data_IF_895300535916
#
_entry.id   IF_895300535916
#
_cell.length_a   1.000
_cell.length_b   1.000
_cell.length_c   1.000
_cell.angle_alpha   90.00
_cell.angle_beta   90.00
_cell.angle_gamma   90.00
#
_symmetry.space_group_name_H-M   'P 1'
#
loop_
_entity.id
_entity.type
_entity.pdbx_description
1 polymer ?
#
# COMPACT_ATOMS: atom_id res chain seq x y z
N UNK A 1 16.82 61.50 -19.36
CA UNK A 1 17.84 60.71 -18.12
C UNK A 1 17.87 59.46 -18.00
N UNK A 2 19.30 59.01 -17.70
CA UNK A 2 19.72 57.67 -17.29
C UNK A 2 19.12 56.23 -18.51
N UNK A 3 20.25 55.47 -19.43
CA UNK A 3 21.30 54.98 -18.94
C UNK A 3 20.45 53.40 -19.22
N UNK A 4 21.40 52.57 -19.93
CA UNK A 4 21.54 51.42 -20.11
C UNK A 4 22.30 50.37 -19.56
N UNK A 5 22.59 49.08 -19.46
CA UNK A 5 22.07 48.30 -19.45
C UNK A 5 23.02 47.22 -18.47
N UNK A 6 22.56 46.00 -18.44
CA UNK A 6 22.87 44.43 -17.91
C UNK A 6 22.91 43.49 -18.43
N UNK A 7 24.00 43.03 -19.65
CA UNK A 7 24.11 42.00 -19.91
C UNK A 7 25.28 41.04 -18.81
N UNK A 8 25.08 39.89 -18.56
CA UNK A 8 25.82 39.12 -17.73
C UNK A 8 25.80 37.47 -18.71
N UNK A 9 27.03 37.18 -19.18
CA UNK A 9 27.76 36.17 -19.86
C UNK A 9 28.84 35.70 -18.67
N UNK A 10 29.54 34.30 -18.70
CA UNK A 10 30.12 33.71 -17.83
C UNK A 10 29.66 32.47 -18.56
N UNK A 11 30.62 31.55 -19.20
CA UNK A 11 31.15 30.57 -19.38
C UNK A 11 32.84 30.18 -19.86
N UNK A 12 33.19 29.36 -19.37
CA UNK A 12 34.73 28.46 -19.31
C UNK A 12 35.41 28.62 -18.42
N UNK A 13 35.51 27.44 -17.71
CA UNK A 13 36.26 26.43 -17.55
C UNK A 13 37.86 26.56 -17.45
N UNK A 14 38.55 25.78 -16.58
CA UNK A 14 39.78 25.31 -16.69
C UNK A 14 39.79 23.96 -15.59
N UNK A 15 39.99 23.14 -15.91
CA UNK A 15 40.62 21.45 -15.79
C UNK A 15 42.67 21.28 -15.27
N UNK A 16 43.31 20.52 -14.73
CA UNK A 16 44.43 20.32 -14.48
C UNK A 16 44.40 18.91 -14.23
N UNK A 17 45.35 18.15 -14.60
CA UNK A 17 45.32 17.04 -14.34
C UNK A 17 46.66 16.64 -13.61
N UNK A 18 46.22 15.26 -12.27
CA UNK A 18 46.93 14.07 -11.82
C UNK A 18 48.53 14.13 -11.70
N UNK A 19 49.73 13.44 -11.13
CA UNK A 19 49.02 11.98 -10.51
C UNK A 19 50.15 11.58 -9.18
N UNK A 20 49.84 10.34 -8.81
CA UNK A 20 49.99 9.89 -7.37
C UNK A 20 51.43 9.41 -7.27
N UNK A 21 52.17 8.71 -6.69
CA UNK A 21 51.30 7.23 -6.34
C UNK A 21 51.97 6.71 -4.86
N UNK A 22 51.36 6.03 -4.53
CA UNK A 22 51.76 5.07 -3.20
C UNK A 22 53.17 4.74 -2.33
N UNK A 23 53.06 3.78 -1.33
CA UNK A 23 52.55 2.93 -0.33
C UNK A 23 52.91 2.98 1.24
N UNK A 24 52.46 2.21 1.80
CA UNK A 24 52.43 1.90 3.45
C UNK A 24 51.75 1.38 4.14
N UNK A 25 51.67 0.18 4.78
CA UNK A 25 52.88 -0.89 5.27
C UNK A 25 52.18 -2.13 5.88
N UNK A 26 51.48 -3.15 5.02
CA UNK A 26 51.04 -4.50 6.09
C UNK A 26 52.44 -4.97 7.00
N UNK A 27 51.93 -5.09 7.96
CA UNK A 27 52.96 -6.32 9.08
C UNK A 27 52.18 -6.91 10.25
N UNK A 28 51.96 -8.34 10.63
CA UNK A 28 51.16 -9.79 10.87
C UNK A 28 50.91 -10.01 11.97
N UNK A 29 50.89 -11.25 11.96
CA UNK A 29 51.02 -12.16 12.75
C UNK A 29 51.00 -12.21 14.75
N UNK A 30 50.73 -13.04 15.21
CA UNK A 30 50.44 -13.74 16.51
C UNK A 30 49.97 -13.23 17.68
N UNK A 31 49.15 -14.00 18.45
CA UNK A 31 49.52 -15.89 18.75
C UNK A 31 48.45 -16.83 18.98
N UNK A 32 48.97 -17.67 18.15
CA UNK A 32 47.86 -18.72 18.97
C UNK A 32 48.07 -19.20 20.59
N UNK A 33 47.68 -19.38 21.43
CA UNK A 33 47.55 -20.53 22.16
C UNK A 33 46.54 -21.59 22.06
N UNK A 34 47.13 -23.22 22.66
CA UNK A 34 46.51 -23.74 22.45
C UNK A 34 45.87 -24.89 23.47
N UNK A 35 45.23 -25.58 23.71
CA UNK A 35 44.49 -26.45 24.84
C UNK A 35 45.06 -27.11 25.84
N UNK A 36 43.98 -27.72 26.92
CA UNK A 36 44.09 -29.25 26.51
C UNK A 36 42.65 -29.51 27.44
N UNK A 37 42.75 -30.66 27.01
CA UNK A 37 41.14 -31.22 26.97
C UNK A 37 40.86 -31.63 28.82
N UNK A 38 39.04 -31.63 28.83
CA UNK A 38 38.55 -32.61 29.36
C UNK A 38 37.28 -33.01 28.55
N UNK A 39 37.48 -34.15 28.42
CA UNK A 39 36.24 -35.11 28.36
C UNK A 39 35.08 -35.49 29.47
N UNK A 40 33.58 -34.65 29.44
CA UNK A 40 32.59 -35.18 29.50
C UNK A 40 31.45 -35.56 28.33
N UNK A 41 31.20 -36.77 28.44
CA UNK A 41 30.11 -38.04 28.07
C UNK A 41 28.84 -37.03 28.03
N UNK A 42 28.42 -37.59 26.62
CA UNK A 42 27.09 -37.56 25.88
C UNK A 42 26.45 -37.67 27.20
N UNK A 43 24.75 -36.48 26.84
CA UNK A 43 23.45 -36.74 27.10
C UNK A 43 22.55 -35.93 25.52
N UNK A 44 22.06 -37.03 25.09
CA UNK A 44 21.69 -36.15 24.07
C UNK A 44 20.31 -36.13 24.16
N UNK A 45 19.23 -34.72 24.55
CA UNK A 45 18.58 -33.88 24.29
C UNK A 45 18.61 -33.21 23.20
N UNK A 46 17.76 -33.58 22.19
CA UNK A 46 17.54 -33.07 21.19
C UNK A 46 16.41 -31.50 21.47
N UNK A 47 17.47 -30.33 21.85
CA UNK A 47 16.41 -28.65 21.46
C UNK A 47 16.49 -28.34 20.02
N UNK A 48 15.53 -29.02 19.58
CA UNK A 48 14.17 -28.50 18.93
C UNK A 48 13.39 -27.22 19.16
N UNK A 49 14.49 -26.00 19.60
CA UNK A 49 13.38 -24.91 20.17
C UNK A 49 14.66 -23.64 20.05
N UNK A 50 14.30 -23.31 18.25
CA UNK A 50 14.36 -22.00 17.79
C UNK A 50 13.95 -21.63 16.80
N UNK A 51 12.83 -22.08 16.41
CA UNK A 51 11.65 -21.89 15.18
C UNK A 51 9.97 -21.20 16.02
N UNK A 52 10.36 -20.22 17.39
CA UNK A 52 9.02 -19.47 18.12
C UNK A 52 9.14 -18.20 18.42
N UNK A 53 9.70 -17.30 16.95
CA UNK A 53 9.05 -15.78 16.81
C UNK A 53 8.50 -15.63 15.66
N UNK A 54 7.68 -16.01 14.92
CA UNK A 54 6.62 -15.55 14.10
C UNK A 54 5.64 -16.32 14.08
N UNK A 55 4.93 -16.32 15.37
CA UNK A 55 3.58 -16.68 15.29
C UNK A 55 2.40 -15.42 14.53
N UNK A 56 2.65 -15.24 13.21
CA UNK A 56 1.58 -14.37 12.75
C UNK A 56 0.54 -14.91 12.95
N UNK A 57 -0.23 -14.75 13.79
CA UNK A 57 -1.85 -15.03 14.29
C UNK A 57 -2.59 -14.38 13.03
N UNK A 58 -2.73 -14.76 11.93
CA UNK A 58 -3.57 -15.04 10.53
C UNK A 58 -4.82 -16.04 10.90
N UNK A 59 -5.63 -15.93 11.37
CA UNK A 59 -6.86 -16.89 11.60
C UNK A 59 -6.87 -17.41 10.02
N UNK A 60 -6.67 -18.94 9.78
CA UNK A 60 -6.18 -19.10 8.98
C UNK A 60 -7.62 -19.43 7.85
N UNK A 61 -8.87 -19.54 8.53
CA UNK A 61 -10.34 -20.11 8.17
C UNK A 61 -10.99 -17.96 6.90
N UNK A 62 -9.73 -16.90 7.44
CA UNK A 62 -10.22 -16.26 6.43
C UNK A 62 -10.01 -15.92 4.93
N UNK A 63 -9.39 -16.97 4.44
CA UNK A 63 -8.47 -17.38 2.82
C UNK A 63 -9.92 -18.81 2.45
N UNK A 64 -11.22 -18.55 3.06
CA UNK A 64 -11.82 -19.53 2.53
C UNK A 64 -12.08 -19.14 1.15
N UNK A 65 -11.95 -20.08 0.10
CA UNK A 65 -11.99 -19.69 -1.32
C UNK A 65 -13.73 -19.35 -1.63
N UNK A 66 -14.15 -18.42 -0.99
CA UNK A 66 -15.43 -18.06 -1.55
C UNK A 66 -15.85 -17.35 -2.60
N UNK A 67 -16.60 -17.83 -3.18
CA UNK A 67 -16.79 -17.23 -4.59
C UNK A 67 -18.12 -15.92 -4.35
N UNK A 68 -18.52 -15.28 -3.60
CA UNK A 68 -19.21 -14.11 -3.27
C UNK A 68 -19.54 -14.22 -2.05
N UNK A 69 -19.50 -12.22 -1.34
CA UNK A 69 -19.93 -12.08 -0.06
C UNK A 69 -21.65 -11.05 -0.37
N UNK A 70 -22.36 -10.99 0.35
CA UNK A 70 -23.75 -10.74 0.84
C UNK A 70 -23.68 -9.19 1.35
N UNK A 71 -24.53 -8.38 1.22
CA UNK A 71 -24.76 -7.59 1.51
C UNK A 71 -25.08 -7.57 3.30
N UNK A 72 -24.52 -6.21 3.59
CA UNK A 72 -24.15 -6.42 5.24
C UNK A 72 -23.30 -7.34 6.13
N UNK A 73 -22.13 -8.04 4.78
CA UNK A 73 -21.18 -9.08 5.34
C UNK A 73 -20.22 -8.22 5.14
N UNK A 74 -19.30 -8.21 5.77
CA UNK A 74 -17.62 -7.83 5.86
C UNK A 74 -16.41 -8.73 6.35
N UNK A 75 -15.56 -8.72 6.15
CA UNK A 75 -14.05 -9.52 6.02
C UNK A 75 -12.71 -8.68 6.27
N UNK A 76 -12.55 -8.48 7.45
CA UNK A 76 -13.07 -9.58 8.19
C UNK A 76 -14.21 -9.35 9.27
N UNK A 77 -14.62 -10.18 9.92
CA UNK A 77 -15.92 -10.04 10.34
C UNK A 77 -16.05 -9.10 11.84
N UNK A 78 -15.05 -7.85 11.42
CA UNK A 78 -14.68 -7.16 12.63
C UNK A 78 -14.91 -5.43 12.54
N UNK A 79 -15.39 -4.57 13.10
CA UNK A 79 -15.60 -3.30 12.66
C UNK A 79 -13.69 -2.74 12.32
N UNK A 80 -14.09 -1.78 10.76
CA UNK A 80 -12.97 -1.51 10.58
C UNK A 80 -11.98 -0.82 11.24
N UNK A 81 -12.33 -0.01 12.05
CA UNK A 81 -10.91 0.34 12.73
C UNK A 81 -10.31 -0.24 13.79
N UNK A 82 -10.75 -1.62 14.04
CA UNK A 82 -9.66 -2.95 14.29
C UNK A 82 -9.28 -3.53 13.77
N UNK A 83 -9.16 -3.40 12.43
CA UNK A 83 -8.36 -3.70 11.18
C UNK A 83 -7.88 -2.93 10.74
N UNK A 84 -7.62 -2.08 10.19
CA UNK A 84 -7.71 -0.93 9.09
C UNK A 84 -6.48 0.63 10.46
N UNK A 85 -6.64 0.72 11.50
CA UNK A 85 -6.68 1.73 12.24
C UNK A 85 -7.83 2.65 12.45
N UNK A 86 -8.54 3.38 13.34
CA UNK A 86 -9.03 4.64 12.85
C UNK A 86 -7.97 6.15 12.05
N UNK A 87 -9.17 6.41 11.56
CA UNK A 87 -8.91 7.72 11.41
C UNK A 87 -8.25 8.67 12.03
N UNK A 88 -7.03 8.93 11.97
CA UNK A 88 -6.58 9.98 12.75
C UNK A 88 -7.23 11.49 12.45
N UNK A 89 -6.86 12.00 11.40
CA UNK A 89 -7.22 13.16 10.99
C UNK A 89 -7.78 13.15 9.30
N UNK A 90 -8.63 13.78 8.94
CA UNK A 90 -9.11 14.40 7.75
C UNK A 90 -7.91 14.89 7.06
N UNK A 91 -7.17 14.43 5.70
CA UNK A 91 -5.74 15.22 5.04
C UNK A 91 -7.04 15.79 3.97
N UNK A 92 -6.36 17.06 4.20
CA UNK A 92 -6.77 18.32 3.09
C UNK A 92 -5.83 18.64 2.01
N UNK A 93 -6.43 19.19 0.94
CA UNK A 93 -5.61 19.18 -0.30
C UNK A 93 -4.82 19.92 -0.24
N UNK A 94 -4.07 20.91 0.48
CA UNK A 94 -2.94 21.75 0.63
C UNK A 94 -2.13 20.90 1.83
N UNK A 95 -2.38 20.25 2.82
CA UNK A 95 -1.98 19.36 3.83
C UNK A 95 -0.43 18.93 3.60
N UNK A 96 0.59 18.70 4.24
CA UNK A 96 1.43 17.52 3.97
C UNK A 96 0.84 15.97 3.90
N UNK A 97 -0.30 15.88 4.39
CA UNK A 97 -0.60 14.75 4.33
C UNK A 97 -0.79 14.09 2.76
N UNK A 98 -1.74 15.09 2.34
CA UNK A 98 -1.78 15.38 0.71
C UNK A 98 -0.60 14.92 -0.08
N UNK A 99 0.70 15.35 0.03
CA UNK A 99 1.70 15.19 -0.52
C UNK A 99 2.24 13.50 -0.34
N UNK A 100 1.75 12.79 0.64
CA UNK A 100 1.94 11.27 0.62
C UNK A 100 0.62 10.74 -0.14
N UNK A 101 -0.06 11.18 -0.59
CA UNK A 101 -1.36 10.80 -1.23
C UNK A 101 -0.58 10.85 -2.83
N UNK A 102 -0.90 9.57 -3.88
CA UNK A 102 -0.71 9.51 -5.04
C UNK A 102 -1.95 9.39 -5.91
N UNK A 103 -1.87 10.40 -7.25
CA UNK A 103 -2.47 9.96 -8.18
C UNK A 103 -2.86 8.88 -9.00
N UNK A 104 -3.46 7.90 -9.33
CA UNK A 104 -3.92 7.11 -9.69
C UNK A 104 -4.38 7.26 -11.46
N UNK A 105 -3.34 7.97 -12.08
CA UNK A 105 -3.57 8.52 -13.26
C UNK A 105 -4.10 7.76 -14.53
N UNK A 106 -2.66 6.45 -14.47
CA UNK A 106 -2.46 5.86 -14.96
C UNK A 106 -2.93 4.28 -15.06
N UNK A 107 -3.72 4.39 -14.01
CA UNK A 107 -4.39 3.27 -13.50
C UNK A 107 -5.51 2.76 -14.71
N UNK A 108 -5.81 0.76 -14.30
CA UNK A 108 -6.54 0.73 -16.03
C UNK A 108 -7.67 0.50 -14.60
N UNK A 109 -8.32 2.13 -14.37
CA UNK A 109 -9.35 2.30 -13.58
C UNK A 109 -10.61 2.69 -14.30
N UNK A 110 -11.89 2.80 -13.56
CA UNK A 110 -13.02 3.66 -14.60
C UNK A 110 -12.89 4.52 -12.92
N UNK A 111 -12.92 5.87 -13.14
CA UNK A 111 -13.06 7.07 -11.82
C UNK A 111 -14.42 7.48 -12.35
N UNK A 112 -15.64 7.31 -11.62
CA UNK A 112 -16.57 8.29 -11.41
C UNK A 112 -16.82 10.05 -11.16
N UNK A 113 -15.51 10.38 -10.73
CA UNK A 113 -15.27 11.83 -10.07
C UNK A 113 -16.31 12.63 -10.54
N UNK A 114 -17.33 12.37 -10.26
CA UNK A 114 -18.32 13.67 -10.34
C UNK A 114 -18.34 14.72 -9.33
N UNK A 115 -17.13 14.82 -8.68
CA UNK A 115 -16.86 16.15 -8.06
C UNK A 115 -15.90 16.99 -8.91
N UNK A 116 -15.64 16.56 -10.45
CA UNK A 116 -14.66 17.29 -11.44
C UNK A 116 -13.42 17.56 -10.73
N UNK A 117 -12.98 17.07 -10.07
CA UNK A 117 -11.74 17.47 -9.08
C UNK A 117 -10.70 16.60 -8.79
N UNK A 118 -11.08 15.27 -9.17
CA UNK A 118 -10.12 13.95 -9.44
C UNK A 118 -9.94 13.58 -8.10
N UNK A 119 -10.39 14.10 -6.73
CA UNK A 119 -10.58 12.91 -5.25
C UNK A 119 -10.44 11.19 -5.70
N UNK A 120 -11.45 11.04 -6.05
CA UNK A 120 -11.28 9.69 -6.21
C UNK A 120 -10.19 8.80 -6.79
N UNK A 121 -9.00 9.87 -7.02
CA UNK A 121 -8.18 9.22 -7.66
C UNK A 121 -6.61 9.68 -7.24
N UNK A 122 -6.80 10.19 -5.84
CA UNK A 122 -5.92 10.19 -4.80
C UNK A 122 -5.97 9.64 -3.71
N UNK A 123 -5.14 8.94 -2.93
CA UNK A 123 -4.60 7.52 -1.98
C UNK A 123 -3.72 7.43 -2.04
N UNK A 124 -3.69 6.63 -0.88
CA UNK A 124 -2.39 5.94 -0.26
C UNK A 124 -1.76 5.07 -1.19
N UNK A 125 -0.38 4.70 -1.42
CA UNK A 125 0.46 3.68 -2.23
C UNK A 125 -0.16 2.38 -1.96
N UNK A 126 -0.62 1.88 -0.65
CA UNK A 126 -0.94 0.64 -0.63
C UNK A 126 -2.44 0.60 -1.01
N UNK A 127 -2.94 1.61 -0.82
CA UNK A 127 -4.71 1.42 -1.80
C UNK A 127 -4.79 1.49 -2.90
N UNK A 128 -3.74 2.43 -3.33
CA UNK A 128 -3.36 1.81 -5.21
C UNK A 128 -2.57 0.46 -5.55
N UNK A 129 -2.32 -0.14 -5.01
CA UNK A 129 -2.03 -1.33 -5.12
C UNK A 129 -2.97 -2.66 -5.26
N UNK A 130 -3.55 -2.80 -3.87
CA UNK A 130 -4.47 -3.15 -4.26
C UNK A 130 -5.63 -3.58 -4.86
N UNK A 131 -5.98 -2.22 -5.49
CA UNK A 131 -7.01 -1.46 -6.49
C UNK A 131 -6.37 -2.02 -7.64
N UNK A 132 -5.09 -1.83 -8.18
CA UNK A 132 -4.96 -2.22 -9.63
C UNK A 132 -4.97 -3.69 -9.29
N UNK A 133 -4.14 -4.28 -8.74
CA UNK A 133 -4.63 -5.96 -8.64
C UNK A 133 -5.92 -6.08 -8.57
N UNK A 134 -6.99 -5.62 -8.01
CA UNK A 134 -8.40 -5.53 -8.27
C UNK A 134 -8.82 -5.73 -9.62
N UNK A 135 -8.75 -4.54 -10.63
CA UNK A 135 -8.74 -4.49 -11.29
C UNK A 135 -8.13 -5.84 -12.46
N UNK A 136 -6.90 -5.81 -12.18
CA UNK A 136 -6.79 -7.68 -12.84
C UNK A 136 -7.55 -8.42 -12.76
N UNK A 137 -7.98 -8.58 -11.05
CA UNK A 137 -8.67 -9.55 -11.36
C UNK A 137 -10.32 -9.74 -11.63
N UNK A 138 -10.65 -8.42 -11.67
CA UNK A 138 -12.57 -8.41 -12.63
C UNK A 138 -11.96 -8.39 -14.14
N UNK A 139 -11.21 -7.48 -14.43
CA UNK A 139 -10.96 -7.81 -16.29
C UNK A 139 -10.66 -9.54 -16.54
N UNK A 140 -10.11 -10.35 -15.16
CA UNK A 140 -9.93 -11.65 -15.69
C UNK A 140 -11.45 -12.59 -15.75
N UNK A 141 -12.01 -11.94 -14.68
CA UNK A 141 -13.65 -12.25 -13.85
C UNK A 141 -14.56 -12.47 -15.31
N UNK A 142 -14.73 -11.00 -15.25
CA UNK A 142 -16.02 -10.44 -16.82
C UNK A 142 -15.00 -9.99 -17.69
N UNK A 143 -14.64 -10.72 -19.25
CA UNK A 143 -14.26 -9.98 -20.34
C UNK A 143 -15.27 -8.82 -20.80
N UNK A 144 -14.20 -7.42 -20.53
CA UNK A 144 -14.55 -6.26 -21.08
C UNK A 144 -15.45 -5.48 -20.10
N UNK A 145 -15.33 -5.70 -18.56
CA UNK A 145 -15.80 -4.89 -17.82
C UNK A 145 -14.54 -4.72 -17.18
N UNK A 146 -14.38 -3.34 -16.92
CA UNK A 146 -13.43 -3.00 -15.51
C UNK A 146 -14.05 -2.46 -13.97
N UNK A 147 -12.50 -2.42 -13.08
CA UNK A 147 -12.90 -1.62 -11.96
C UNK A 147 -13.57 -0.98 -11.99
N UNK A 148 -14.52 -0.17 -11.54
CA UNK A 148 -14.79 1.22 -10.99
C UNK A 148 -14.97 1.52 -9.90
N UNK A 149 -14.36 2.40 -9.76
CA UNK A 149 -14.20 3.57 -8.24
C UNK A 149 -15.70 4.51 -8.42
N UNK A 150 -15.93 4.85 -7.39
CA UNK A 150 -17.43 5.83 -6.87
C UNK A 150 -16.93 7.03 -6.35
N UNK A 151 -15.62 6.80 -4.85
CA UNK A 151 -15.34 7.29 -3.88
C UNK A 151 -14.22 6.42 -3.79
N UNK A 152 -13.16 7.84 -3.28
CA UNK A 152 -12.04 7.32 -2.80
C UNK A 152 -11.66 8.32 -1.68
N UNK A 153 -10.42 9.02 -1.98
CA UNK A 153 -10.27 10.36 -0.74
C UNK A 153 -11.46 11.70 -1.26
N UNK A 154 -12.12 11.98 -0.02
CA UNK A 154 -12.99 12.38 0.25
C UNK A 154 -12.73 14.02 0.95
N UNK A 155 -12.52 14.95 0.11
CA UNK A 155 -12.29 16.13 0.61
C UNK A 155 -13.63 17.08 0.49
N UNK A 156 -14.89 16.50 0.62
CA UNK A 156 -15.89 17.13 1.13
C UNK A 156 -16.71 16.59 2.39
N UNK A 157 -16.38 15.50 2.77
CA UNK A 157 -17.03 15.00 4.00
C UNK A 157 -18.24 14.50 4.00
N UNK A 158 -18.55 13.82 3.17
CA UNK A 158 -19.91 13.13 2.72
C UNK A 158 -19.84 12.24 3.68
N UNK A 159 -18.59 10.89 4.16
CA UNK A 159 -19.47 10.36 5.42
C UNK A 159 -19.10 10.18 6.57
N UNK A 160 -19.15 9.72 7.50
CA UNK A 160 -19.30 9.68 8.96
C UNK A 160 -17.41 9.83 9.37
N UNK A 161 -17.61 10.61 10.95
CA UNK A 161 -16.69 11.37 11.35
C UNK A 161 -15.46 10.28 11.12
N UNK A 162 -15.17 8.69 11.62
CA UNK A 162 -14.18 8.11 11.40
C UNK A 162 -14.17 7.81 10.08
N UNK A 163 -14.39 8.07 8.94
CA UNK A 163 -14.04 7.66 8.04
C UNK A 163 -12.61 8.08 7.51
N UNK A 164 -12.14 6.78 6.69
CA UNK A 164 -10.78 6.39 6.49
C UNK A 164 -10.26 7.09 4.93
N UNK A 165 -11.84 6.76 4.26
CA UNK A 165 -11.94 7.75 2.91
C UNK A 165 -11.28 9.39 2.95
N UNK A 166 -10.94 9.59 4.42
CA UNK A 166 -10.47 11.23 4.73
C UNK A 166 -8.95 11.19 4.46
N UNK A 167 -8.62 10.13 4.64
CA UNK A 167 -6.84 9.65 4.78
C UNK A 167 -6.59 9.07 3.57
N UNK A 168 -7.17 9.15 2.10
CA UNK A 168 -6.91 8.18 1.14
C UNK A 168 -6.74 6.55 1.34
N UNK A 169 -7.33 6.01 2.79
CA UNK A 169 -7.27 4.42 2.49
C UNK A 169 -8.48 3.66 2.63
N UNK A 170 -9.48 4.17 1.79
CA UNK A 170 -10.93 3.57 1.74
C UNK A 170 -11.21 3.61 0.04
N UNK A 171 -11.74 3.44 -0.37
CA UNK A 171 -12.59 3.48 -0.97
C UNK A 171 -14.04 2.66 -2.04
N UNK A 172 -14.51 3.17 -2.07
CA UNK A 172 -15.91 2.44 -2.71
C UNK A 172 -16.02 2.31 -4.25
N UNK A 173 -16.10 0.67 -4.73
CA UNK A 173 -15.93 0.46 -5.86
C UNK A 173 -17.52 -0.34 -6.47
N UNK A 174 -17.36 -0.30 -7.75
CA UNK A 174 -18.52 -1.16 -8.49
C UNK A 174 -17.59 -1.58 -9.80
N UNK A 175 -18.64 -2.31 -10.52
CA UNK A 175 -18.39 -2.79 -11.77
C UNK A 175 -18.50 -1.65 -13.26
N UNK A 176 -17.42 -1.24 -14.12
CA UNK A 176 -17.98 -0.41 -14.99
C UNK A 176 -19.36 -0.54 -15.37
N UNK A 177 -19.81 -1.82 -15.53
CA UNK A 177 -21.22 -1.75 -16.38
C UNK A 177 -22.40 -1.90 -15.24
N UNK A 178 -21.92 -1.59 -14.17
CA UNK A 178 -22.78 -1.35 -13.28
C UNK A 178 -23.96 -2.16 -12.67
N UNK A 179 -23.51 -3.68 -12.87
CA UNK A 179 -24.51 -4.68 -12.85
C UNK A 179 -24.22 -4.82 -11.14
N UNK A 180 -25.68 -4.59 -10.31
CA UNK A 180 -25.62 -4.80 -8.99
C UNK A 180 -25.44 -6.46 -8.81
N UNK A 181 -25.86 -7.57 -9.55
CA UNK A 181 -25.53 -8.74 -9.64
C UNK A 181 -24.00 -9.51 -9.68
N UNK A 182 -23.31 -8.37 -9.92
CA UNK A 182 -21.82 -8.63 -9.94
C UNK A 182 -21.19 -8.09 -8.65
N UNK A 183 -21.38 -7.48 -7.26
CA UNK A 183 -21.42 -6.94 -6.60
C UNK A 183 -20.89 -7.98 -5.35
N UNK A 184 -21.68 -8.33 -5.04
CA UNK A 184 -21.06 -9.92 -4.37
C UNK A 184 -20.17 -10.13 -4.80
N UNK A 185 -19.98 -11.25 -5.96
CA UNK A 185 -18.25 -11.27 -6.51
C UNK A 185 -17.14 -10.48 -6.29
N UNK A 186 -17.69 -9.36 -6.34
CA UNK A 186 -16.41 -7.91 -6.84
C UNK A 186 -16.06 -7.98 -5.27
N UNK A 187 -16.49 -7.79 -4.09
CA UNK A 187 -16.62 -8.04 -2.98
C UNK A 187 -15.22 -9.02 -2.28
N UNK A 188 -15.87 -10.56 -2.72
CA UNK A 188 -14.72 -12.00 -2.68
C UNK A 188 -13.36 -11.62 -3.79
N UNK A 189 -13.74 -11.05 -4.63
CA UNK A 189 -12.66 -10.70 -5.59
C UNK A 189 -11.53 -9.45 -4.40
N UNK A 190 -12.16 -8.39 -3.91
CA UNK A 190 -11.31 -7.58 -3.51
C UNK A 190 -10.72 -8.14 -2.17
N UNK A 191 -11.37 -9.47 -1.65
CA UNK A 191 -10.90 -9.95 -0.14
C UNK A 191 -9.64 -10.82 -1.09
N UNK A 192 -9.66 -10.91 -2.30
CA UNK A 192 -8.66 -11.74 -3.03
C UNK A 192 -7.80 -11.21 -3.57
N UNK A 193 -7.80 -9.57 -3.57
CA UNK A 193 -6.49 -8.35 -4.26
C UNK A 193 -6.19 -8.00 -2.54
N UNK A 194 -6.53 -8.58 -1.96
CA UNK A 194 -5.83 -8.06 -0.30
C UNK A 194 -5.82 -6.71 0.41
N UNK A 195 -7.00 -6.45 0.28
CA UNK A 195 -7.69 -4.98 0.76
C UNK A 195 -7.90 -5.84 2.40
N UNK A 196 -7.37 -5.02 3.12
CA UNK A 196 -7.55 -5.53 4.91
C UNK A 196 -8.82 -5.24 5.22
N UNK A 197 -9.70 -4.60 4.71
CA UNK A 197 -11.45 -4.66 5.34
C UNK A 197 -11.47 -4.95 3.78
N UNK A 198 -13.40 -5.34 3.58
CA UNK A 198 -13.92 -5.61 2.78
C UNK A 198 -15.31 -5.45 3.54
N UNK A 199 -16.33 -4.65 2.47
CA UNK A 199 -17.79 -4.63 3.53
C UNK A 199 -18.33 -4.36 2.09
N UNK A 200 -19.18 -5.26 1.88
CA UNK A 200 -20.31 -5.29 1.05
C UNK A 200 -21.55 -4.49 1.08
N UNK A 201 -21.49 -3.12 1.55
CA UNK A 201 -22.28 -2.12 2.34
C UNK A 201 -23.46 -2.30 2.30
N UNK A 202 -24.00 -1.98 1.00
CA UNK A 202 -25.50 -1.90 0.50
C UNK A 202 -25.58 -2.19 -1.18
N UNK A 203 -26.73 -2.14 -1.97
CA UNK A 203 -26.46 -3.06 -3.02
C UNK A 203 -26.00 -1.95 -4.01
N UNK A 204 -25.50 -0.66 -3.85
CA UNK A 204 -25.06 0.45 -5.07
C UNK A 204 -23.38 0.03 -4.66
N UNK A 205 -22.72 -0.37 -3.72
CA UNK A 205 -21.23 -0.53 -3.76
C UNK A 205 -20.77 -1.31 -3.09
N UNK A 206 -19.22 -1.61 -3.00
CA UNK A 206 -18.60 -2.76 -1.97
C UNK A 206 -17.56 -1.40 -1.18
N UNK A 207 -17.56 -1.43 0.04
CA UNK A 207 -16.48 -0.73 0.30
C UNK A 207 -15.41 -1.34 0.38
N UNK A 208 -14.09 -1.02 0.40
CA UNK A 208 -12.76 -1.26 0.17
C UNK A 208 -11.79 -0.41 1.06
N UNK A 209 -11.26 -0.87 1.87
CA UNK A 209 -9.96 -0.24 3.06
C UNK A 209 -8.78 -0.86 2.97
N UNK A 210 -7.86 -0.20 3.77
CA UNK A 210 -6.39 -0.75 3.71
C UNK A 210 -5.66 -0.07 5.39
N UNK A 211 -4.58 -1.02 5.88
CA UNK A 211 -4.17 -0.30 6.94
C UNK A 211 -3.47 0.93 6.35
N UNK A 212 -2.39 2.09 7.38
CA UNK A 212 -1.32 2.31 6.73
C UNK A 212 -0.22 2.14 6.34
#
# INVERSE_FOLDING_TARGET
>A
MSIRPKLAFNALLCAEMLPGPSPRRDDPARMLRAAPLLIFSALSLSCDRLSALDAEQGDPLSKRNRTQLFVGERVPNVPEATVVGAADAPVSRDSSGFKMLIDCEDCPIVFKDEERNRSDRFMTPRLRRSLVQLSKLVSQTWPKVDLRVTEAWDDRREHGAGSVHYEGRAADITTSDQDPAKLGTLAALAVKAGFDWVFYENATHVHVSVKR
#
